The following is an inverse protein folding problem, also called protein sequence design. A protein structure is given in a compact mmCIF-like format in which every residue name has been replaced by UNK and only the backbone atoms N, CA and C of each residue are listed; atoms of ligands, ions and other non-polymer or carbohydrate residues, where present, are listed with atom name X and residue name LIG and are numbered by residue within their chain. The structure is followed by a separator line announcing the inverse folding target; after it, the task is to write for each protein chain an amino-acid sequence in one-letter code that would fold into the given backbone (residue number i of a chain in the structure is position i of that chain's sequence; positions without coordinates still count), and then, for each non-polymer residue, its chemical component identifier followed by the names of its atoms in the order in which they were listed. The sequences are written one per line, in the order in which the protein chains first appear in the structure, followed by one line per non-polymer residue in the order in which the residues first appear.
data_IF_667342374314
#
_entry.id   IF_667342374314
#
_cell.length_a   1.000
_cell.length_b   1.000
_cell.length_c   1.000
_cell.angle_alpha   90.00
_cell.angle_beta   90.00
_cell.angle_gamma   90.00
#
_symmetry.space_group_name_H-M   'P 1'
#
loop_
_entity.id
_entity.type
_entity.pdbx_description
1 polymer ?
#
# COMPACT_ATOMS: atom_id res chain seq x y z
N UNK A 1 -60.15 47.92 -27.99
CA UNK A 1 -58.34 47.59 -28.23
C UNK A 1 -58.54 45.86 -27.85
N UNK A 2 -57.75 45.06 -28.52
CA UNK A 2 -57.51 43.63 -27.44
C UNK A 2 -56.47 44.25 -26.11
N UNK A 3 -56.27 42.76 -25.14
CA UNK A 3 -56.72 41.70 -24.92
C UNK A 3 -56.05 40.52 -24.85
N UNK A 4 -54.89 40.91 -23.77
CA UNK A 4 -54.95 39.57 -22.56
C UNK A 4 -54.52 38.33 -23.29
N UNK A 5 -53.14 37.28 -23.34
CA UNK A 5 -52.89 35.97 -23.02
C UNK A 5 -53.36 34.96 -23.14
N UNK A 6 -52.61 33.69 -23.37
CA UNK A 6 -52.30 32.14 -22.55
C UNK A 6 -52.24 31.02 -23.32
N UNK A 7 -51.37 29.99 -22.83
CA UNK A 7 -50.85 28.92 -23.16
C UNK A 7 -50.55 28.04 -24.41
N UNK A 8 -49.85 27.57 -24.91
CA UNK A 8 -49.12 25.78 -24.24
C UNK A 8 -49.88 24.71 -24.29
N UNK A 9 -49.59 23.58 -24.65
CA UNK A 9 -49.41 22.29 -25.00
C UNK A 9 -50.46 21.44 -25.73
N UNK A 10 -49.76 20.08 -26.13
CA UNK A 10 -49.94 18.83 -26.25
C UNK A 10 -51.08 18.63 -27.27
N UNK A 11 -51.34 17.20 -27.78
CA UNK A 11 -50.57 15.99 -28.17
C UNK A 11 -51.25 14.72 -29.48
N UNK A 12 -50.96 13.66 -29.46
CA UNK A 12 -51.43 12.26 -29.87
C UNK A 12 -51.26 11.83 -31.38
N UNK A 13 -51.34 10.43 -31.68
CA UNK A 13 -51.39 9.26 -31.16
C UNK A 13 -51.05 7.88 -32.53
N UNK A 14 -50.73 7.35 -31.78
CA UNK A 14 -50.84 5.15 -32.05
C UNK A 14 -50.83 5.15 -33.36
N UNK A 15 -50.23 3.39 -33.60
CA UNK A 15 -50.00 1.89 -32.54
C UNK A 15 -49.64 1.30 -33.91
N UNK A 16 -48.94 0.23 -33.44
CA UNK A 16 -48.33 -1.22 -34.08
C UNK A 16 -48.26 -1.25 -35.45
N UNK A 17 -47.70 -1.98 -36.07
CA UNK A 17 -46.80 -4.01 -35.97
C UNK A 17 -46.50 -4.83 -37.71
N UNK A 18 -46.71 -6.30 -37.72
CA UNK A 18 -46.62 -7.38 -36.57
C UNK A 18 -45.84 -8.31 -37.73
N UNK A 19 -45.37 -9.72 -36.72
CA UNK A 19 -44.94 -11.43 -37.12
C UNK A 19 -43.38 -11.16 -38.14
N UNK A 20 -43.02 -12.23 -38.01
CA UNK A 20 -42.31 -13.32 -39.08
C UNK A 20 -40.80 -13.79 -38.70
N UNK A 21 -41.22 -15.33 -38.64
CA UNK A 21 -39.88 -15.67 -38.46
C UNK A 21 -39.13 -15.48 -39.80
N UNK A 22 -37.74 -15.79 -39.40
CA UNK A 22 -36.53 -16.78 -40.23
C UNK A 22 -35.21 -17.15 -39.61
N UNK A 23 -34.40 -17.66 -40.07
CA UNK A 23 -32.77 -18.42 -39.60
C UNK A 23 -31.68 -17.86 -40.55
N UNK A 24 -30.41 -17.93 -39.59
CA UNK A 24 -29.11 -17.93 -40.43
C UNK A 24 -28.75 -16.83 -41.37
N UNK A 25 -27.69 -16.22 -41.06
CA UNK A 25 -25.97 -16.40 -41.25
C UNK A 25 -25.33 -16.02 -40.38
N UNK A 26 -24.36 -16.16 -39.92
CA UNK A 26 -23.33 -17.55 -39.84
C UNK A 26 -21.96 -17.01 -41.13
N UNK A 27 -21.87 -15.65 -40.65
CA UNK A 27 -20.30 -14.94 -41.33
C UNK A 27 -19.75 -14.94 -39.87
N UNK A 28 -18.20 -15.89 -39.58
CA UNK A 28 -17.43 -16.18 -38.39
C UNK A 28 -16.60 -15.14 -38.61
N UNK A 29 -16.79 -14.01 -37.64
CA UNK A 29 -15.37 -13.48 -37.30
C UNK A 29 -14.76 -13.38 -36.36
N UNK A 30 -13.85 -14.65 -36.54
CA UNK A 30 -12.50 -15.43 -35.15
C UNK A 30 -11.50 -14.47 -35.42
N UNK A 31 -11.22 -14.50 -34.09
CA UNK A 31 -9.22 -13.67 -34.77
C UNK A 31 -8.90 -12.64 -34.56
N UNK A 32 -9.41 -11.38 -33.85
CA UNK A 32 -8.70 -10.41 -33.38
C UNK A 32 -8.13 -10.64 -31.75
N UNK A 33 -7.02 -11.42 -32.23
CA UNK A 33 -6.22 -11.73 -30.71
C UNK A 33 -5.78 -10.10 -29.73
N UNK A 34 -6.21 -9.81 -29.14
CA UNK A 34 -5.89 -8.44 -28.55
C UNK A 34 -6.13 -9.50 -27.05
N UNK A 35 -5.00 -9.86 -26.59
CA UNK A 35 -5.01 -10.32 -25.13
C UNK A 35 -5.10 -9.26 -23.94
N UNK A 36 -6.13 -8.45 -23.80
CA UNK A 36 -6.23 -7.53 -22.85
C UNK A 36 -6.88 -7.94 -21.78
N UNK A 37 -5.43 -8.18 -20.96
CA UNK A 37 -5.59 -8.86 -19.43
C UNK A 37 -5.77 -7.50 -18.49
N UNK A 38 -7.48 -7.75 -18.12
CA UNK A 38 -7.62 -6.84 -17.68
C UNK A 38 -6.94 -6.76 -15.96
N UNK A 39 -6.76 -5.67 -15.65
CA UNK A 39 -5.85 -5.18 -14.71
C UNK A 39 -6.46 -5.13 -13.46
N UNK A 40 -6.16 -5.04 -12.08
CA UNK A 40 -6.40 -5.11 -11.31
C UNK A 40 -7.23 -6.51 -10.56
N UNK A 41 -7.96 -6.24 -9.11
CA UNK A 41 -8.37 -7.09 -8.52
C UNK A 41 -9.98 -7.15 -8.96
N UNK A 42 -11.38 -8.35 -8.73
CA UNK A 42 -11.99 -8.36 -8.71
C UNK A 42 -12.69 -7.90 -7.09
N UNK A 43 -14.17 -7.77 -6.75
CA UNK A 43 -14.76 -7.19 -5.83
C UNK A 43 -14.33 -7.98 -4.56
N UNK A 44 -14.39 -9.53 -4.72
CA UNK A 44 -14.52 -10.19 -3.38
C UNK A 44 -12.64 -10.17 -3.00
N UNK A 45 -11.79 -9.68 -4.25
CA UNK A 45 -10.09 -9.95 -4.16
C UNK A 45 -10.14 -8.45 -3.08
N UNK A 46 -10.62 -7.53 -3.72
CA UNK A 46 -10.88 -6.32 -3.30
C UNK A 46 -11.37 -6.16 -1.82
N UNK A 47 -11.86 -6.61 -1.34
CA UNK A 47 -12.81 -7.16 -0.04
C UNK A 47 -11.68 -7.81 1.15
N UNK A 48 -11.05 -8.91 0.27
CA UNK A 48 -9.67 -9.80 0.67
C UNK A 48 -8.59 -8.45 1.44
N UNK A 49 -8.10 -7.53 0.38
CA UNK A 49 -7.25 -6.69 0.49
C UNK A 49 -7.85 -5.75 1.73
N UNK A 50 -8.96 -5.03 1.42
CA UNK A 50 -9.52 -4.30 2.38
C UNK A 50 -10.13 -5.18 4.11
N UNK A 51 -10.02 -6.52 4.03
CA UNK A 51 -9.56 -6.84 5.43
C UNK A 51 -8.35 -7.38 5.63
N UNK A 52 -7.35 -7.14 5.03
CA UNK A 52 -6.15 -7.07 5.32
C UNK A 52 -5.40 -5.82 5.95
N UNK A 53 -6.06 -4.59 5.17
CA UNK A 53 -5.67 -3.10 6.17
C UNK A 53 -6.46 -2.84 7.28
N UNK A 54 -7.96 -3.55 7.77
CA UNK A 54 -8.77 -3.51 8.74
C UNK A 54 -7.94 -4.56 9.84
N UNK A 55 -6.85 -5.44 9.44
CA UNK A 55 -6.06 -5.94 9.93
C UNK A 55 -4.97 -5.44 10.74
N UNK A 56 -4.48 -4.58 9.30
CA UNK A 56 -3.29 -3.42 10.42
C UNK A 56 -3.91 -2.15 11.47
N UNK A 57 -5.22 -2.02 11.11
CA UNK A 57 -6.15 -1.16 12.23
C UNK A 57 -6.21 -1.77 13.25
N UNK A 58 -6.81 -3.16 13.28
CA UNK A 58 -6.81 -3.99 14.55
C UNK A 58 -6.08 -4.19 15.71
N UNK A 59 -4.85 -4.58 14.72
CA UNK A 59 -3.47 -4.59 15.29
C UNK A 59 -2.78 -3.16 15.53
N UNK A 60 -3.56 -2.19 15.73
CA UNK A 60 -2.48 -0.87 15.84
C UNK A 60 -1.51 -0.35 15.74
N UNK A 61 -1.15 -1.44 13.83
CA UNK A 61 0.25 -0.93 13.83
C UNK A 61 0.91 0.35 13.27
N UNK A 62 -0.59 1.70 12.73
CA UNK A 62 0.07 3.01 12.87
C UNK A 62 0.28 3.39 14.10
N UNK A 63 -0.21 2.77 15.13
CA UNK A 63 0.38 3.53 16.57
C UNK A 63 1.69 3.05 17.22
N UNK A 64 1.83 1.68 16.69
CA UNK A 64 3.03 1.01 16.95
C UNK A 64 4.17 1.92 16.65
N UNK A 65 3.98 2.34 15.13
CA UNK A 65 4.98 3.09 13.99
C UNK A 65 4.92 4.64 14.72
N UNK A 66 4.51 5.24 15.27
CA UNK A 66 3.83 6.58 16.18
C UNK A 66 4.61 6.39 17.60
N UNK A 67 4.35 5.32 18.46
CA UNK A 67 5.05 5.27 19.19
C UNK A 67 6.56 5.15 19.40
N UNK A 68 7.17 4.37 18.24
CA UNK A 68 8.50 4.38 18.09
C UNK A 68 8.89 5.18 17.71
N UNK A 69 8.61 6.16 16.60
CA UNK A 69 9.08 7.23 16.07
C UNK A 69 9.24 8.35 17.14
N UNK A 70 7.84 8.72 18.26
CA UNK A 70 8.31 9.62 18.91
C UNK A 70 9.37 9.27 19.70
N UNK A 71 9.36 7.99 20.06
CA UNK A 71 10.59 7.37 21.14
C UNK A 71 12.23 7.71 20.26
N UNK A 72 11.96 7.76 19.19
CA UNK A 72 13.47 7.71 18.38
C UNK A 72 13.64 9.53 18.60
N UNK A 73 12.72 10.21 17.88
CA UNK A 73 13.11 11.70 18.06
C UNK A 73 13.69 12.35 19.86
N UNK A 74 12.74 11.73 20.62
CA UNK A 74 12.92 12.19 22.16
C UNK A 74 14.38 11.54 22.48
N UNK A 75 14.75 10.35 21.92
CA UNK A 75 16.20 9.86 22.33
C UNK A 75 17.10 10.89 21.26
N UNK A 76 17.20 11.24 20.02
CA UNK A 76 17.55 11.83 19.12
C UNK A 76 17.83 13.57 20.02
N UNK A 77 16.48 14.07 20.59
CA UNK A 77 16.41 15.46 21.09
C UNK A 77 17.36 15.21 22.39
N UNK A 78 17.44 14.28 22.94
CA UNK A 78 17.85 14.13 24.20
C UNK A 78 19.73 13.90 24.50
N UNK A 79 20.22 13.39 23.17
CA UNK A 79 21.41 13.56 22.70
C UNK A 79 21.35 14.81 21.75
N UNK A 80 21.11 15.17 21.07
CA UNK A 80 21.01 17.20 20.66
C UNK A 80 21.49 17.93 21.91
N UNK A 81 20.61 17.99 23.23
CA UNK A 81 20.58 18.92 23.64
C UNK A 81 21.85 18.69 24.65
N UNK A 82 22.73 17.58 24.77
CA UNK A 82 24.12 17.41 25.04
C UNK A 82 25.63 18.26 24.67
N UNK A 83 25.47 18.00 23.09
CA UNK A 83 25.83 18.17 21.99
C UNK A 83 26.06 19.32 21.19
N UNK A 84 24.96 19.97 21.23
CA UNK A 84 24.25 21.12 20.37
C UNK A 84 25.72 22.56 20.82
N UNK A 85 26.10 22.69 22.30
CA UNK A 85 27.39 23.30 22.28
C UNK A 85 28.70 23.01 22.06
N UNK A 86 29.11 22.10 21.81
CA UNK A 86 29.96 20.91 21.98
C UNK A 86 31.80 21.69 21.56
N UNK A 87 32.64 22.35 21.85
CA UNK A 87 33.49 22.80 20.44
C UNK A 87 34.41 22.19 20.25
N UNK A 88 34.49 20.96 20.58
CA UNK A 88 35.23 19.91 19.95
C UNK A 88 34.39 19.22 18.27
N UNK A 89 33.31 19.06 18.67
CA UNK A 89 32.29 18.86 17.64
C UNK A 89 32.37 19.62 16.19
N UNK A 90 32.23 21.19 16.52
CA UNK A 90 32.19 22.24 15.69
C UNK A 90 33.54 22.16 14.94
N UNK A 91 34.56 22.30 15.86
CA UNK A 91 35.89 22.23 15.27
C UNK A 91 36.71 21.41 14.50
N UNK A 92 35.90 20.41 14.83
CA UNK A 92 36.30 19.21 13.73
C UNK A 92 36.03 19.36 12.58
N UNK A 93 34.86 19.77 12.26
CA UNK A 93 34.10 20.17 11.06
C UNK A 93 34.60 21.95 10.66
N UNK A 94 35.74 22.40 11.12
CA UNK A 94 35.87 23.42 10.88
C UNK A 94 35.27 25.28 10.97
N UNK A 95 34.24 24.80 12.19
CA UNK A 95 33.58 25.55 12.79
C UNK A 95 34.19 26.34 14.03
N UNK A 96 35.36 27.04 14.07
CA UNK A 96 36.08 27.82 14.90
C UNK A 96 35.77 29.00 15.92
N UNK A 97 34.28 30.03 15.07
CA UNK A 97 33.97 30.58 15.74
C UNK A 97 32.50 30.95 16.02
N UNK A 98 32.39 29.90 15.44
CA UNK A 98 30.48 30.21 15.19
C UNK A 98 29.82 28.60 15.59
N UNK A 99 28.93 28.29 16.47
CA UNK A 99 28.05 27.33 16.49
C UNK A 99 26.96 27.31 15.95
N UNK A 100 26.53 27.13 14.98
CA UNK A 100 24.91 27.22 14.03
C UNK A 100 24.03 25.90 14.52
N UNK A 101 23.13 25.75 14.95
CA UNK A 101 22.38 25.05 16.01
C UNK A 101 21.71 24.36 14.39
N UNK A 102 21.65 24.72 13.18
CA UNK A 102 21.09 23.71 12.32
C UNK A 102 22.40 22.72 11.78
N UNK A 103 23.56 23.50 11.98
CA UNK A 103 25.01 22.55 11.58
C UNK A 103 25.09 21.40 12.53
N UNK A 104 25.45 21.88 13.91
CA UNK A 104 25.14 20.98 15.47
C UNK A 104 24.07 19.52 14.81
N UNK A 105 22.69 19.95 14.16
CA UNK A 105 21.66 18.86 13.91
C UNK A 105 22.32 18.14 12.94
N UNK A 106 22.65 18.64 12.04
CA UNK A 106 23.68 17.99 10.59
C UNK A 106 24.63 17.30 11.02
N UNK A 107 25.57 17.38 11.65
CA UNK A 107 26.53 17.00 12.54
C UNK A 107 25.76 15.50 13.57
N UNK A 108 25.31 15.62 14.32
CA UNK A 108 24.60 14.78 15.07
C UNK A 108 23.86 13.63 14.68
N UNK A 109 23.18 13.57 13.24
CA UNK A 109 23.05 13.20 12.10
C UNK A 109 23.71 12.17 11.28
N UNK A 110 24.98 12.90 11.35
CA UNK A 110 26.19 11.83 10.50
C UNK A 110 26.90 10.88 11.83
N UNK A 111 27.03 11.27 12.67
CA UNK A 111 27.33 10.56 14.06
C UNK A 111 26.13 9.51 14.07
N UNK A 112 25.15 9.94 14.59
CA UNK A 112 24.10 9.14 14.40
C UNK A 112 23.68 7.26 13.21
N UNK A 113 24.50 8.09 12.33
CA UNK A 113 23.84 6.94 10.95
C UNK A 113 23.77 5.86 11.27
N UNK A 114 24.90 5.26 11.68
CA UNK A 114 24.77 3.59 12.30
C UNK A 114 23.98 3.47 13.21
N UNK A 115 23.11 4.26 13.67
CA UNK A 115 22.33 3.99 14.84
C UNK A 115 21.13 4.07 13.99
N UNK A 116 20.97 5.02 12.94
CA UNK A 116 19.32 5.34 12.57
C UNK A 116 19.27 3.98 11.52
N UNK A 117 20.49 3.63 10.46
CA UNK A 117 20.74 2.25 9.86
C UNK A 117 20.39 1.04 10.71
N UNK A 118 21.00 0.81 12.38
CA UNK A 118 19.83 -0.15 12.96
C UNK A 118 18.54 -0.64 13.03
N UNK A 119 17.71 1.01 13.43
CA UNK A 119 16.91 1.11 13.77
C UNK A 119 15.80 0.92 12.57
N UNK A 120 16.49 1.52 11.44
CA UNK A 120 16.05 0.98 9.83
C UNK A 120 15.47 -0.14 9.71
N UNK A 121 16.73 -1.49 9.98
CA UNK A 121 16.64 -2.45 9.75
C UNK A 121 15.27 -2.82 10.86
N UNK A 122 15.04 -2.29 12.48
CA UNK A 122 14.01 -2.93 13.27
C UNK A 122 12.93 -2.62 13.34
N UNK A 123 13.07 -1.91 11.85
CA UNK A 123 11.45 -0.84 11.39
C UNK A 123 11.28 -2.09 10.34
N UNK A 124 12.03 -2.25 9.02
CA UNK A 124 11.70 -3.73 8.31
C UNK A 124 11.48 -5.03 9.57
N UNK A 125 12.13 -5.18 10.33
CA UNK A 125 11.96 -6.61 10.70
C UNK A 125 10.04 -6.32 11.75
N UNK A 126 9.86 -5.18 12.24
CA UNK A 126 8.43 -5.06 12.47
C UNK A 126 7.35 -5.06 11.74
N UNK A 127 7.86 -4.50 10.38
CA UNK A 127 7.00 -4.30 9.26
C UNK A 127 6.64 -5.50 8.71
N UNK A 128 7.75 -6.37 8.33
CA UNK A 128 7.26 -7.79 8.09
C UNK A 128 6.84 -8.80 9.17
N UNK A 129 6.66 -8.26 10.14
CA UNK A 129 5.97 -8.70 11.43
C UNK A 129 4.39 -8.10 11.20
N UNK A 130 4.40 -7.13 11.14
CA UNK A 130 3.07 -6.49 10.84
C UNK A 130 2.26 -7.37 9.65
N UNK A 131 2.85 -7.07 8.64
CA UNK A 131 2.13 -7.54 7.41
C UNK A 131 1.56 -8.98 7.42
N UNK A 132 2.25 -9.87 8.31
CA UNK A 132 1.84 -11.77 8.53
C UNK A 132 0.68 -11.53 9.44
N UNK A 133 0.70 -10.30 10.85
CA UNK A 133 -0.59 -10.08 11.46
C UNK A 133 -1.96 -9.86 10.55
N UNK A 134 -1.35 -8.86 9.80
CA UNK A 134 -2.47 -8.53 8.55
C UNK A 134 -3.27 -10.03 7.87
N UNK A 135 -2.15 -10.42 7.44
CA UNK A 135 -2.37 -11.69 6.39
C UNK A 135 -3.44 -12.92 7.38
N UNK A 136 -2.76 -12.52 8.58
CA UNK A 136 -3.64 -14.16 9.29
C UNK A 136 -4.72 -13.33 10.12
N UNK A 137 -5.14 -12.15 9.93
CA UNK A 137 -5.99 -11.53 10.58
C UNK A 137 -7.55 -11.50 9.37
N UNK A 138 -6.87 -11.35 7.85
CA UNK A 138 -7.62 -11.66 6.60
C UNK A 138 -8.19 -13.14 6.76
N UNK A 139 -7.39 -13.79 6.60
CA UNK A 139 -7.51 -15.59 6.50
C UNK A 139 -8.41 -16.37 7.87
N UNK A 140 -8.37 -14.97 9.42
CA UNK A 140 -9.70 -15.55 10.66
C UNK A 140 -10.85 -15.32 9.93
N UNK A 141 -11.08 -14.71 8.77
CA UNK A 141 -12.42 -14.02 8.06
C UNK A 141 -12.56 -14.55 6.82
N UNK A 142 -12.06 -15.87 6.34
CA UNK A 142 -12.07 -16.50 5.36
C UNK A 142 -11.90 -15.60 3.93
N UNK A 143 -11.03 -14.71 4.20
CA UNK A 143 -10.49 -13.91 2.79
C UNK A 143 -8.90 -14.71 2.32
N UNK A 144 -8.97 -16.12 2.75
CA UNK A 144 -7.54 -16.30 2.49
C UNK A 144 -7.01 -16.95 1.11
N UNK A 145 -8.20 -17.09 0.12
CA UNK A 145 -7.99 -17.76 -1.10
C UNK A 145 -7.95 -16.27 -2.02
N UNK A 146 -8.80 -15.75 -2.26
CA UNK A 146 -8.93 -14.44 -2.44
C UNK A 146 -7.48 -13.19 -2.33
N UNK A 147 -7.50 -13.60 -1.37
CA UNK A 147 -6.15 -12.40 -0.81
C UNK A 147 -4.81 -13.21 -1.25
N UNK A 148 -4.73 -14.97 -1.60
CA UNK A 148 -3.64 -15.19 -2.43
C UNK A 148 -4.12 -14.78 -4.14
N UNK A 149 -5.11 -14.78 -4.46
CA UNK A 149 -5.26 -14.23 -5.60
C UNK A 149 -4.83 -12.82 -5.66
N UNK A 150 -5.43 -12.51 -5.13
CA UNK A 150 -5.18 -10.58 -5.08
C UNK A 150 -3.74 -9.91 -4.92
N UNK A 151 -2.79 -10.30 -3.94
CA UNK A 151 -1.75 -10.67 -4.26
C UNK A 151 -0.90 -10.75 -5.55
N UNK A 152 -0.98 -12.19 -6.00
CA UNK A 152 -0.55 -12.57 -7.32
C UNK A 152 -0.47 -11.71 -8.39
N UNK A 153 -2.43 -11.31 -8.41
CA UNK A 153 -2.11 -10.04 -9.39
C UNK A 153 -2.15 -8.61 -9.34
N UNK A 154 -2.23 -8.05 -8.05
CA UNK A 154 -1.22 -6.94 -8.23
C UNK A 154 0.06 -6.98 -8.20
N UNK A 155 0.81 -8.29 -7.48
CA UNK A 155 2.60 -8.27 -8.08
C UNK A 155 2.65 -8.42 -9.57
N UNK A 156 1.39 -8.62 -10.33
CA UNK A 156 1.45 -9.20 -11.79
C UNK A 156 1.62 -7.66 -12.32
N UNK A 157 0.74 -7.30 -11.72
CA UNK A 157 0.26 -5.84 -12.36
C UNK A 157 1.21 -4.43 -11.76
N UNK A 158 1.68 -4.94 -11.13
CA UNK A 158 3.50 -4.26 -10.40
C UNK A 158 4.71 -4.52 -11.37
N UNK A 159 4.64 -5.69 -11.79
CA UNK A 159 5.88 -5.92 -12.83
C UNK A 159 6.76 -6.21 -11.73
N UNK A 160 6.44 -7.08 -10.24
CA UNK A 160 7.07 -7.32 -9.40
C UNK A 160 7.86 -8.53 -9.06
N UNK A 161 8.80 -8.49 -9.23
CA UNK A 161 9.86 -9.86 -9.44
C UNK A 161 9.61 -10.83 -8.10
N UNK A 162 9.05 -12.02 -8.39
CA UNK A 162 8.52 -12.91 -7.25
C UNK A 162 9.70 -13.70 -6.09
N UNK A 163 11.09 -13.90 -6.68
CA UNK A 163 11.84 -14.06 -6.03
C UNK A 163 12.96 -13.09 -5.52
N UNK A 164 13.03 -12.99 -4.61
CA UNK A 164 14.82 -12.12 -3.79
C UNK A 164 15.62 -13.08 -2.92
N UNK A 165 16.57 -12.91 -3.04
CA UNK A 165 17.55 -13.19 -2.15
C UNK A 165 16.92 -13.02 -0.47
N UNK A 166 17.11 -13.93 0.52
CA UNK A 166 16.77 -14.19 1.59
C UNK A 166 17.15 -12.36 3.09
N UNK A 167 18.42 -12.46 2.54
CA UNK A 167 19.20 -11.63 3.51
C UNK A 167 18.68 -9.99 2.98
N UNK A 168 19.00 -10.05 1.40
CA UNK A 168 18.87 -8.90 0.98
C UNK A 168 17.40 -8.29 1.09
N UNK A 169 16.19 -9.20 1.36
CA UNK A 169 14.87 -9.21 1.18
C UNK A 169 14.12 -8.60 2.92
N UNK A 170 15.41 -9.39 3.78
CA UNK A 170 15.03 -9.47 5.42
C UNK A 170 15.51 -7.89 5.81
N UNK A 171 17.01 -7.18 4.70
CA UNK A 171 16.77 -5.60 5.47
C UNK A 171 16.20 -4.57 4.71
N UNK A 172 16.57 -4.79 3.24
CA UNK A 172 15.67 -3.82 2.03
C UNK A 172 13.74 -3.62 2.34
N UNK A 173 13.22 -4.76 2.10
CA UNK A 173 11.88 -4.78 2.35
C UNK A 173 10.83 -4.47 3.06
N UNK A 174 10.49 -3.70 3.14
CA UNK A 174 9.10 -3.07 4.24
C UNK A 174 8.07 -4.63 4.22
N UNK A 175 7.91 -5.37 3.15
CA UNK A 175 6.72 -6.53 3.13
C UNK A 175 7.74 -7.79 2.70
N UNK A 176 7.40 -8.85 3.79
CA UNK A 176 7.84 -9.80 3.45
C UNK A 176 7.77 -10.55 2.03
N UNK A 177 8.16 -11.20 1.24
CA UNK A 177 8.08 -11.43 -0.69
C UNK A 177 6.80 -12.00 -0.28
N UNK A 178 6.38 -12.36 -1.96
CA UNK A 178 4.85 -12.61 -2.10
C UNK A 178 4.81 -14.27 -1.84
N UNK A 179 6.32 -14.94 -2.27
CA UNK A 179 6.52 -16.04 -1.89
C UNK A 179 6.20 -16.47 -0.53
N UNK A 180 6.68 -15.77 0.76
CA UNK A 180 6.79 -15.77 1.96
C UNK A 180 5.34 -15.54 2.53
N UNK A 181 4.68 -14.27 1.83
CA UNK A 181 2.65 -14.53 2.24
C UNK A 181 2.23 -15.56 2.11
N UNK A 182 2.30 -15.85 0.93
CA UNK A 182 1.59 -17.17 0.38
C UNK A 182 1.49 -18.41 1.05
N UNK A 183 3.03 -18.50 1.10
CA UNK A 183 3.31 -20.04 2.46
C UNK A 183 2.48 -19.55 3.68
N UNK A 184 3.01 -18.86 4.44
CA UNK A 184 2.15 -18.44 5.13
C UNK A 184 0.43 -18.15 5.21
N UNK A 185 0.40 -17.97 4.24
CA UNK A 185 -1.76 -18.29 4.16
C UNK A 185 -1.66 -19.64 4.02
N UNK A 186 -0.90 -20.44 3.41
CA UNK A 186 -1.18 -22.06 3.25
C UNK A 186 -1.32 -22.68 4.45
N UNK A 187 0.05 -22.54 5.00
CA UNK A 187 0.47 -23.36 6.13
C UNK A 187 -1.16 -23.21 7.28
N UNK A 188 -1.12 -22.13 7.89
CA UNK A 188 -1.86 -21.85 8.81
C UNK A 188 -3.56 -21.97 8.53
N UNK A 189 -3.70 -22.56 6.86
CA UNK A 189 -5.23 -23.11 7.17
C UNK A 189 -5.32 -24.74 7.15
N UNK A 190 -3.45 -25.10 7.91
CA UNK A 190 -3.54 -26.42 8.32
C UNK A 190 -3.83 -26.80 9.38
N UNK A 191 -3.93 -25.86 10.22
CA UNK A 191 -4.05 -25.84 11.76
C UNK A 191 -5.18 -25.34 12.00
#
# INVERSE_FOLDING_TARGET
LPTITRKKEANEKKQQSDDGTSNKDVTKEKEASGNDKKKGCSDDEIIAVLCHEIGHWYHMHLFKYLMFAETNYLFIFIIFSKLYNDVALYSAFGFYREQPVVIGLALLMMILTPYLEILGFVSTLMSRKNEYQSDAYAMKRGHAEQLKTALVKLNIDNLGFPVHDELYSTFNHSHPTLIQRIKALERSKTD
#
